data_IF_694456027642
#
_entry.id   IF_694456027642
#
_cell.length_a   1.000
_cell.length_b   1.000
_cell.length_c   1.000
_cell.angle_alpha   90.00
_cell.angle_beta   90.00
_cell.angle_gamma   90.00
#
_symmetry.space_group_name_H-M   'P 1'
#
loop_
_entity.id
_entity.type
_entity.pdbx_description
1 polymer ?
#
# COMPACT_ATOMS: atom_id res chain seq x y z
N UNK A 1 -21.77 35.77 38.05
CA UNK A 1 -20.33 35.40 37.23
C UNK A 1 -19.49 34.38 37.97
N UNK A 2 -19.20 34.04 39.21
CA UNK A 2 -18.49 33.48 40.02
C UNK A 2 -19.38 31.95 40.09
N UNK A 3 -20.77 31.94 40.38
CA UNK A 3 -21.39 31.02 40.27
C UNK A 3 -21.39 29.80 38.98
N UNK A 4 -21.20 30.62 38.08
CA UNK A 4 -21.90 30.28 36.52
C UNK A 4 -19.93 29.40 36.28
N UNK A 5 -19.18 30.18 36.46
CA UNK A 5 -17.96 29.39 35.97
C UNK A 5 -17.26 28.36 36.97
N UNK A 6 -18.17 28.06 38.10
CA UNK A 6 -18.04 27.21 38.97
C UNK A 6 -18.88 25.52 38.28
N UNK A 7 -20.32 26.10 37.81
CA UNK A 7 -20.98 25.19 36.97
C UNK A 7 -20.18 24.70 36.12
N UNK A 8 -19.81 25.79 35.34
CA UNK A 8 -18.62 25.37 34.28
C UNK A 8 -17.66 24.13 33.85
N UNK A 9 -16.96 24.14 35.07
CA UNK A 9 -16.08 23.71 35.45
C UNK A 9 -16.76 22.18 36.28
N UNK A 10 -17.94 22.78 36.93
CA UNK A 10 -18.17 20.55 37.44
C UNK A 10 -18.53 20.21 35.83
N UNK A 11 -19.13 20.70 34.80
CA UNK A 11 -20.11 20.23 33.62
C UNK A 11 -18.62 19.80 32.78
N UNK A 12 -17.78 20.47 32.87
CA UNK A 12 -16.46 19.98 32.22
C UNK A 12 -15.96 19.05 32.48
N UNK A 13 -15.83 18.92 33.86
CA UNK A 13 -15.54 17.67 34.44
C UNK A 13 -16.48 16.62 34.54
N UNK A 14 -17.57 16.68 34.80
CA UNK A 14 -18.63 15.33 34.55
C UNK A 14 -18.47 14.89 32.79
N UNK A 15 -18.36 15.67 32.30
CA UNK A 15 -18.07 15.69 30.80
C UNK A 15 -16.54 14.96 29.89
N UNK A 16 -15.50 14.96 30.99
CA UNK A 16 -14.17 14.27 30.62
C UNK A 16 -14.47 12.93 31.71
N UNK A 17 -14.94 12.44 32.48
CA UNK A 17 -15.36 11.29 33.28
C UNK A 17 -16.02 10.35 32.24
N UNK A 18 -16.99 11.23 31.60
CA UNK A 18 -18.00 10.30 30.16
C UNK A 18 -17.29 10.20 29.56
N UNK A 19 -16.08 10.92 29.07
CA UNK A 19 -15.27 10.54 27.71
C UNK A 19 -14.37 9.54 28.55
N UNK A 20 -13.91 9.12 29.30
CA UNK A 20 -13.04 8.35 29.79
C UNK A 20 -13.62 6.77 30.17
N UNK A 21 -14.99 7.22 30.07
CA UNK A 21 -15.86 5.88 30.35
C UNK A 21 -15.78 5.12 28.44
N UNK A 22 -15.70 5.99 27.78
CA UNK A 22 -16.06 5.40 26.43
C UNK A 22 -14.70 4.26 25.99
N UNK A 23 -14.63 3.73 25.09
CA UNK A 23 -14.22 2.82 24.21
C UNK A 23 -13.05 3.84 23.38
N UNK A 24 -11.72 3.21 23.40
CA UNK A 24 -10.62 3.93 22.66
C UNK A 24 -11.44 4.53 21.39
N UNK A 25 -11.99 3.61 20.85
CA UNK A 25 -12.39 3.76 19.30
C UNK A 25 -12.99 5.31 18.90
N UNK A 26 -14.20 5.18 20.76
CA UNK A 26 -15.36 6.16 20.41
C UNK A 26 -14.66 7.49 20.98
N UNK A 27 -14.05 7.22 21.71
CA UNK A 27 -13.08 8.52 22.59
C UNK A 27 -12.44 9.01 21.66
N UNK A 28 -11.81 8.82 20.60
CA UNK A 28 -11.12 9.35 19.49
C UNK A 28 -12.00 9.49 18.31
N UNK A 29 -13.06 9.13 18.32
CA UNK A 29 -14.22 10.07 17.26
C UNK A 29 -14.58 11.22 17.87
N UNK A 30 -15.12 11.42 19.76
CA UNK A 30 -15.42 12.31 20.21
C UNK A 30 -14.19 13.34 20.26
N UNK A 31 -13.22 13.08 20.61
CA UNK A 31 -11.89 14.37 20.53
C UNK A 31 -11.75 14.99 19.16
N UNK A 32 -11.84 14.02 17.84
CA UNK A 32 -11.93 14.69 16.87
C UNK A 32 -12.87 15.58 16.28
N UNK A 33 -14.33 15.52 16.91
CA UNK A 33 -15.24 16.61 16.79
C UNK A 33 -15.02 17.44 17.43
N UNK A 34 -14.62 17.63 19.36
CA UNK A 34 -14.43 18.68 20.13
C UNK A 34 -13.53 19.21 19.97
N UNK A 35 -11.90 18.35 18.64
CA UNK A 35 -11.19 19.79 18.37
C UNK A 35 -11.71 20.77 17.40
N UNK A 36 -12.34 20.33 16.52
CA UNK A 36 -13.34 20.90 15.34
C UNK A 36 -14.26 22.37 16.00
N UNK A 37 -14.99 22.24 17.28
CA UNK A 37 -15.08 23.54 17.61
C UNK A 37 -14.62 24.55 17.94
N UNK A 38 -13.05 24.39 18.01
CA UNK A 38 -12.38 25.76 18.50
C UNK A 38 -11.90 26.14 17.18
N UNK A 39 -12.41 26.09 16.25
CA UNK A 39 -12.15 27.03 15.07
C UNK A 39 -12.50 28.09 14.96
N UNK A 40 -11.48 29.04 15.46
CA UNK A 40 -11.91 30.63 15.82
C UNK A 40 -12.52 31.22 14.23
N UNK A 41 -13.96 31.97 14.59
CA UNK A 41 -14.64 32.81 13.39
C UNK A 41 -13.72 33.36 12.40
N UNK A 42 -12.49 33.56 12.34
CA UNK A 42 -11.48 34.18 11.76
C UNK A 42 -11.11 33.70 10.26
N UNK A 43 -11.46 32.30 10.02
CA UNK A 43 -11.20 31.37 8.85
C UNK A 43 -12.71 30.96 8.14
N UNK A 44 -13.16 31.61 7.46
CA UNK A 44 -14.54 31.43 6.50
C UNK A 44 -13.54 31.94 5.14
N UNK A 45 -14.12 30.88 4.68
CA UNK A 45 -13.53 31.20 3.22
C UNK A 45 -14.39 31.46 2.75
N UNK A 46 -14.73 32.14 1.47
CA UNK A 46 -15.72 33.04 0.93
C UNK A 46 -17.15 32.05 0.75
N UNK A 47 -17.42 30.54 0.64
CA UNK A 47 -17.77 29.69 0.67
C UNK A 47 -18.75 29.24 2.23
N UNK A 48 -18.19 29.64 3.02
CA UNK A 48 -18.70 29.41 4.68
C UNK A 48 -19.72 30.91 4.64
N UNK A 49 -18.99 31.82 4.22
CA UNK A 49 -19.51 33.35 4.32
C UNK A 49 -20.89 33.46 3.75
N UNK A 50 -21.26 33.09 2.50
CA UNK A 50 -22.17 32.62 1.81
C UNK A 50 -23.44 32.29 2.86
N UNK A 51 -23.04 31.26 3.58
CA UNK A 51 -24.18 30.80 4.46
C UNK A 51 -24.49 31.48 5.42
N UNK A 52 -23.60 32.34 6.04
CA UNK A 52 -23.94 32.73 7.32
C UNK A 52 -25.30 33.64 7.01
N UNK A 53 -25.23 34.27 5.78
CA UNK A 53 -26.64 34.89 5.78
C UNK A 53 -27.91 34.75 5.15
N UNK A 54 -27.86 33.15 4.85
CA UNK A 54 -28.85 32.04 4.84
C UNK A 54 -30.11 31.94 5.53
N UNK A 55 -29.59 32.14 6.61
CA UNK A 55 -30.60 32.12 7.96
C UNK A 55 -31.48 33.34 7.90
N UNK A 56 -32.59 33.25 7.92
CA UNK A 56 -33.86 34.19 8.71
C UNK A 56 -34.29 34.81 10.32
N UNK A 57 -32.87 33.96 10.72
CA UNK A 57 -33.22 34.34 12.35
C UNK A 57 -33.05 35.82 12.88
N UNK A 58 -34.16 36.22 13.35
CA UNK A 58 -33.80 37.76 13.79
C UNK A 58 -33.09 37.94 14.48
N UNK A 59 -31.65 38.39 14.40
CA UNK A 59 -30.70 38.42 15.47
C UNK A 59 -30.27 40.26 15.26
N UNK A 60 -30.26 40.82 16.76
CA UNK A 60 -29.73 41.90 17.03
C UNK A 60 -28.31 41.94 17.02
N UNK A 61 -27.51 43.09 16.72
CA UNK A 61 -26.50 43.53 17.11
C UNK A 61 -24.97 43.04 15.79
N UNK A 62 -25.75 42.43 14.69
CA UNK A 62 -24.73 42.49 13.21
C UNK A 62 -24.01 41.13 13.14
N UNK A 63 -24.40 40.18 14.32
CA UNK A 63 -23.93 38.53 14.18
C UNK A 63 -24.74 37.68 13.80
N UNK A 64 -24.25 37.07 12.57
CA UNK A 64 -24.79 35.61 12.16
C UNK A 64 -24.86 35.23 13.41
N UNK A 65 -26.57 34.59 13.40
CA UNK A 65 -26.96 33.78 14.36
C UNK A 65 -26.54 32.34 14.18
N UNK A 66 -26.78 31.64 15.63
CA UNK A 66 -26.25 30.40 16.00
C UNK A 66 -26.37 29.27 15.05
N UNK A 67 -27.80 29.25 14.28
CA UNK A 67 -27.85 28.47 13.05
C UNK A 67 -27.18 28.72 11.75
N UNK A 68 -26.86 29.73 11.53
CA UNK A 68 -25.73 30.25 10.60
C UNK A 68 -24.11 30.47 10.76
N UNK A 69 -24.02 30.08 11.71
CA UNK A 69 -22.62 29.81 12.39
C UNK A 69 -22.72 28.07 11.88
N UNK A 70 -23.55 27.42 12.73
CA UNK A 70 -23.11 26.09 12.66
C UNK A 70 -23.36 25.61 11.27
N UNK A 71 -24.48 26.49 10.57
CA UNK A 71 -24.17 25.78 8.94
C UNK A 71 -23.10 25.92 8.12
N UNK A 72 -22.44 26.85 8.66
CA UNK A 72 -20.74 27.96 8.18
C UNK A 72 -20.25 26.71 8.20
N UNK A 73 -20.05 26.13 9.61
CA UNK A 73 -18.64 25.19 9.91
C UNK A 73 -18.86 23.83 9.26
N UNK A 74 -20.42 23.70 9.59
CA UNK A 74 -20.44 21.86 8.53
C UNK A 74 -20.47 22.41 7.23
N UNK A 75 -20.75 23.29 6.23
CA UNK A 75 -19.98 23.15 5.17
C UNK A 75 -18.78 23.03 5.11
N UNK A 76 -17.65 23.98 5.39
CA UNK A 76 -16.28 23.92 5.83
C UNK A 76 -15.67 22.36 6.08
N UNK A 77 -16.65 22.05 6.73
CA UNK A 77 -16.39 20.41 7.24
C UNK A 77 -16.25 19.39 6.15
N UNK A 78 -17.80 19.64 5.73
CA UNK A 78 -18.17 18.83 4.59
C UNK A 78 -17.22 19.05 3.11
N UNK A 79 -16.56 20.44 2.67
CA UNK A 79 -15.64 20.56 2.07
C UNK A 79 -14.64 19.68 2.28
N UNK A 80 -14.04 20.11 3.01
CA UNK A 80 -12.99 18.98 3.95
C UNK A 80 -12.79 17.80 3.34
N UNK A 81 -13.91 17.14 3.88
CA UNK A 81 -13.87 15.81 3.95
C UNK A 81 -14.41 15.34 2.54
N UNK A 82 -15.10 15.74 1.98
CA UNK A 82 -14.98 15.49 0.15
C UNK A 82 -14.24 15.45 -0.53
N UNK A 83 -12.99 16.65 -0.02
CA UNK A 83 -10.84 16.63 -0.76
C UNK A 83 -10.63 15.09 -0.03
N UNK A 84 -10.91 15.21 1.02
CA UNK A 84 -9.96 14.44 2.02
C UNK A 84 -10.29 12.53 1.31
N UNK A 85 -12.07 12.53 1.14
CA UNK A 85 -12.33 11.22 0.37
C UNK A 85 -11.65 10.99 -1.44
N UNK A 86 -11.89 12.17 -1.86
CA UNK A 86 -11.16 12.29 -3.16
C UNK A 86 -9.55 12.09 -3.44
N UNK A 87 -8.74 12.29 -1.99
CA UNK A 87 -7.27 12.13 -2.15
C UNK A 87 -7.29 10.45 -1.83
N UNK A 88 -7.86 10.35 -0.64
CA UNK A 88 -7.98 8.85 -0.92
C UNK A 88 -8.49 7.58 -1.49
N UNK A 89 -9.03 8.53 -2.36
CA UNK A 89 -9.97 7.50 -3.68
C UNK A 89 -8.26 7.40 -5.15
N UNK A 90 -8.21 8.69 -5.05
CA UNK A 90 -6.93 8.78 -5.98
C UNK A 90 -5.02 7.79 -5.28
N UNK A 91 -5.05 7.58 -3.83
CA UNK A 91 -4.23 6.94 -3.39
C UNK A 91 -4.25 5.58 -3.18
N UNK A 92 -5.50 5.01 -2.82
CA UNK A 92 -5.80 3.67 -3.10
C UNK A 92 -5.99 3.95 -4.90
N UNK A 93 -6.64 4.12 -5.53
CA UNK A 93 -6.32 3.68 -7.29
C UNK A 93 -4.65 3.47 -7.48
N UNK A 94 -3.57 4.40 -6.88
CA UNK A 94 -2.25 4.29 -7.19
C UNK A 94 -1.93 3.47 -6.75
N UNK A 95 -2.45 3.09 -5.50
CA UNK A 95 -1.54 1.98 -4.57
C UNK A 95 -1.98 0.39 -6.07
N UNK A 96 -3.31 0.55 -6.23
CA UNK A 96 -3.87 -0.76 -7.04
C UNK A 96 -3.07 -0.93 -8.58
N UNK A 97 -2.80 -0.17 -9.26
CA UNK A 97 -1.98 0.07 -9.88
C UNK A 97 -0.32 -0.28 -10.13
N UNK A 98 0.35 0.20 -8.70
CA UNK A 98 1.17 -0.43 -8.49
C UNK A 98 1.49 -1.70 -7.83
N UNK A 99 0.64 -2.48 -7.13
CA UNK A 99 0.15 -3.70 -7.23
C UNK A 99 0.13 -4.38 -8.32
N UNK A 100 -0.62 -4.53 -9.46
CA UNK A 100 -0.99 -4.74 -10.34
C UNK A 100 0.74 -4.56 -11.65
N UNK A 101 1.34 -3.41 -11.57
CA UNK A 101 2.41 -3.71 -12.32
C UNK A 101 3.43 -4.65 -11.39
N UNK A 102 3.40 -4.79 -9.85
CA UNK A 102 4.57 -5.74 -9.03
C UNK A 102 3.99 -7.41 -10.44
N UNK A 103 3.24 -7.22 -10.06
CA UNK A 103 2.43 -8.60 -10.26
C UNK A 103 2.86 -8.93 -11.85
N UNK A 104 2.74 -8.19 -12.57
CA UNK A 104 3.10 -8.39 -14.19
C UNK A 104 4.22 -8.53 -14.18
N UNK A 105 5.36 -7.46 -13.46
CA UNK A 105 6.81 -7.90 -13.56
C UNK A 105 7.60 -9.04 -12.93
N UNK A 106 6.46 -9.40 -11.87
CA UNK A 106 6.80 -10.61 -10.93
C UNK A 106 6.86 -11.72 -12.03
N UNK A 107 5.62 -11.76 -12.69
CA UNK A 107 5.11 -12.62 -13.75
C UNK A 107 6.34 -13.09 -15.20
N UNK A 108 6.55 -11.71 -15.52
CA UNK A 108 7.63 -11.71 -16.50
C UNK A 108 8.77 -12.27 -16.10
N UNK A 109 9.16 -12.38 -15.01
CA UNK A 109 10.22 -12.30 -14.41
C UNK A 109 10.70 -14.02 -14.46
N UNK A 110 9.31 -14.61 -14.06
CA UNK A 110 8.76 -15.99 -13.45
C UNK A 110 9.08 -16.53 -15.43
N UNK A 111 8.72 -16.13 -16.15
CA UNK A 111 8.66 -16.96 -17.49
C UNK A 111 9.77 -17.22 -17.73
N UNK A 112 10.51 -15.47 -18.17
CA UNK A 112 12.00 -15.45 -18.50
C UNK A 112 12.91 -16.66 -17.65
N UNK A 113 12.76 -16.33 -16.60
CA UNK A 113 13.43 -18.06 -15.70
C UNK A 113 13.23 -18.95 -16.55
N UNK A 114 11.76 -19.60 -16.01
CA UNK A 114 11.28 -20.64 -16.70
C UNK A 114 12.17 -20.99 -18.19
N UNK A 115 11.81 -20.27 -19.26
CA UNK A 115 12.05 -20.21 -20.66
C UNK A 115 13.51 -20.57 -20.41
N UNK A 116 14.63 -19.55 -19.59
CA UNK A 116 16.26 -20.26 -19.76
C UNK A 116 16.61 -21.20 -18.67
N UNK A 117 15.40 -21.53 -17.86
CA UNK A 117 15.94 -22.81 -17.29
C UNK A 117 15.30 -24.21 -18.35
N UNK A 118 14.61 -23.76 -18.79
CA UNK A 118 13.96 -25.07 -20.55
C UNK A 118 15.54 -24.97 -21.32
N UNK A 119 15.85 -23.91 -21.98
CA UNK A 119 16.92 -24.00 -22.87
C UNK A 119 18.13 -24.63 -22.21
N UNK A 120 18.50 -24.12 -21.13
CA UNK A 120 19.53 -24.78 -20.17
C UNK A 120 19.83 -26.41 -20.15
N UNK A 121 18.58 -26.81 -19.61
CA UNK A 121 18.33 -28.44 -19.31
C UNK A 121 18.70 -28.92 -20.97
N UNK A 122 17.88 -28.40 -22.43
CA UNK A 122 18.66 -28.98 -23.51
C UNK A 122 19.85 -28.73 -24.04
N UNK A 123 20.45 -27.51 -23.55
CA UNK A 123 21.72 -28.04 -24.14
C UNK A 123 22.64 -28.78 -23.06
N UNK A 124 22.17 -29.05 -22.12
CA UNK A 124 22.50 -29.96 -21.00
C UNK A 124 22.39 -31.41 -21.62
N UNK A 125 21.70 -31.64 -21.95
CA UNK A 125 21.00 -32.70 -22.49
C UNK A 125 21.85 -33.25 -23.97
N UNK A 126 21.47 -32.19 -24.92
CA UNK A 126 22.82 -32.55 -25.88
C UNK A 126 24.25 -32.76 -25.87
N UNK A 127 24.69 -32.16 -24.83
CA UNK A 127 26.01 -32.60 -24.49
C UNK A 127 26.28 -33.72 -23.86
N UNK A 128 25.06 -33.93 -22.86
CA UNK A 128 25.34 -35.51 -22.78
C UNK A 128 25.67 -36.95 -23.68
N UNK A 129 24.71 -36.39 -24.39
CA UNK A 129 24.35 -37.36 -25.93
C UNK A 129 25.77 -36.90 -26.85
N UNK A 130 26.26 -36.14 -26.60
CA UNK A 130 27.66 -35.90 -27.83
C UNK A 130 28.88 -36.21 -26.98
N UNK A 131 28.77 -36.06 -25.94
CA UNK A 131 30.05 -36.54 -24.94
C UNK A 131 29.53 -38.35 -24.69
N UNK A 132 28.34 -38.96 -25.09
CA UNK A 132 28.17 -40.21 -25.14
C UNK A 132 29.01 -40.73 -26.50
N UNK A 133 28.20 -40.19 -27.56
CA UNK A 133 28.81 -40.30 -28.90
C UNK A 133 29.96 -40.82 -28.89
N UNK A 134 31.18 -39.48 -28.27
CA UNK A 134 32.51 -39.19 -28.30
C UNK A 134 33.20 -40.64 -27.53
N UNK A 135 32.63 -40.69 -26.18
CA UNK A 135 32.91 -41.81 -25.42
C UNK A 135 32.71 -43.01 -26.59
N UNK A 136 31.92 -43.66 -26.83
CA UNK A 136 31.36 -44.83 -27.65
C UNK A 136 32.29 -45.04 -28.97
N UNK A 137 32.87 -43.87 -29.38
CA UNK A 137 33.82 -43.79 -30.57
C UNK A 137 35.34 -43.99 -30.58
N UNK A 138 35.92 -43.82 -29.00
CA UNK A 138 37.01 -43.60 -28.42
C UNK A 138 37.39 -45.61 -27.82
N UNK A 139 36.14 -45.58 -27.04
CA UNK A 139 36.49 -47.12 -26.85
C UNK A 139 36.79 -48.30 -28.05
N UNK A 140 35.63 -48.19 -28.98
CA UNK A 140 35.79 -48.75 -30.01
C UNK A 140 37.39 -48.92 -30.81
N UNK A 141 37.94 -47.33 -31.16
CA UNK A 141 39.23 -47.39 -31.68
C UNK A 141 40.46 -47.88 -30.45
N UNK A 142 40.30 -47.32 -29.50
CA UNK A 142 40.78 -48.19 -28.36
C UNK A 142 40.87 -50.03 -28.47
N UNK A 143 39.96 -50.68 -28.69
CA UNK A 143 39.98 -51.94 -28.78
C UNK A 143 40.54 -52.56 -30.49
N UNK A 144 40.56 -51.79 -31.52
CA UNK A 144 41.47 -52.32 -32.33
C UNK A 144 43.08 -52.18 -31.95
N UNK A 145 43.46 -51.36 -30.88
CA UNK A 145 44.92 -51.10 -30.85
C UNK A 145 45.98 -52.25 -29.76
N UNK A 146 45.02 -53.28 -29.35
CA UNK A 146 45.36 -54.54 -28.53
C UNK A 146 45.17 -55.82 -29.29
N UNK A 147 45.80 -55.83 -30.47
CA UNK A 147 45.15 -56.90 -31.51
C UNK A 147 46.69 -56.94 -32.57
N UNK A 148 47.88 -56.81 -32.29
CA UNK A 148 48.93 -57.29 -33.37
C UNK A 148 50.52 -56.60 -32.44
N UNK A 149 50.73 -57.30 -31.54
CA UNK A 149 52.09 -57.90 -31.30
C UNK A 149 52.34 -59.61 -31.08
N UNK A 150 52.60 -59.71 -32.81
CA UNK A 150 53.40 -61.32 -32.27
C UNK A 150 54.87 -61.98 -32.05
N UNK A 151 54.61 -62.39 -30.59
CA UNK A 151 55.77 -63.22 -30.47
C UNK A 151 56.44 -63.60 -31.38
N UNK A 152 57.43 -64.02 -32.01
CA UNK A 152 58.09 -65.18 -33.17
C UNK A 152 59.47 -65.46 -31.77
N UNK A 153 58.89 -66.26 -31.08
CA UNK A 153 59.90 -67.06 -30.59
C UNK A 153 61.56 -67.60 -31.50
N UNK A 154 62.65 -67.37 -31.18
CA UNK A 154 64.02 -67.72 -30.92
C UNK A 154 64.13 -68.94 -30.54
N UNK A 155 64.24 -69.94 -31.56
CA UNK A 155 64.70 -71.22 -30.64
C UNK A 155 66.25 -71.41 -31.37
N UNK A 156 66.81 -71.53 -30.89
CA UNK A 156 68.40 -71.94 -30.90
C UNK A 156 68.78 -73.09 -31.76
N UNK A 157 69.49 -73.16 -32.89
CA UNK A 157 70.07 -73.98 -33.16
C UNK A 157 70.99 -74.21 -34.07
#
# INVERSE_FOLDING_TARGET
VKTLKAENAILNQQCLEFLAMLDVKQQKVVQENMSLNKSDMTDFTGLELAVLGACTCNTSGGQPCPCAKMAALTRKQLLHLKQEIENLKKSKDEAYVMADAFRIAFEQQLMQRKDQALRLAEVIKIKKETKFINWKRQKNDGMFSLGRVKFQGNKNS
#
